data_IF_332125856517
#
_entry.id   IF_332125856517
#
_cell.length_a   1.000
_cell.length_b   1.000
_cell.length_c   1.000
_cell.angle_alpha   90.00
_cell.angle_beta   90.00
_cell.angle_gamma   90.00
#
_symmetry.space_group_name_H-M   'P 1'
#
loop_
_entity.id
_entity.type
_entity.pdbx_description
1 polymer ?
#
# COMPACT_ATOMS: atom_id res chain seq x y z
N UNK A 1 21.96 -15.20 36.41
CA UNK A 1 21.46 -14.49 35.56
C UNK A 1 20.41 -13.94 36.21
N UNK A 2 20.63 -12.39 36.58
CA UNK A 2 19.26 -11.71 37.29
C UNK A 2 18.46 -11.39 36.79
N UNK A 3 17.06 -12.04 37.69
CA UNK A 3 15.55 -12.37 37.16
C UNK A 3 15.17 -10.76 37.51
N UNK A 4 14.79 -10.55 36.40
CA UNK A 4 14.15 -9.22 37.16
C UNK A 4 12.84 -9.39 36.87
N UNK A 5 12.23 -9.17 37.81
CA UNK A 5 10.26 -8.72 37.96
C UNK A 5 9.72 -8.43 36.35
N UNK A 6 8.45 -9.24 36.11
CA UNK A 6 7.81 -8.92 34.93
C UNK A 6 7.34 -7.68 34.41
N UNK A 7 6.88 -7.13 36.42
CA UNK A 7 6.31 -5.38 36.10
C UNK A 7 7.29 -4.68 36.08
N UNK A 8 8.59 -4.84 36.73
CA UNK A 8 9.78 -3.72 36.63
C UNK A 8 10.09 -3.89 35.39
N UNK A 9 10.44 -4.82 34.65
CA UNK A 9 10.64 -4.52 32.79
C UNK A 9 9.12 -3.94 32.09
N UNK A 10 8.13 -4.14 32.66
CA UNK A 10 7.07 -3.37 31.35
C UNK A 10 7.37 -1.77 32.15
N UNK A 11 7.27 -1.47 33.23
CA UNK A 11 7.59 -0.11 33.98
C UNK A 11 9.27 0.57 32.85
N UNK A 12 10.27 -0.09 33.41
CA UNK A 12 10.63 0.37 32.21
C UNK A 12 10.74 0.61 30.79
N UNK A 13 9.71 -0.38 30.11
CA UNK A 13 9.51 -0.50 28.84
C UNK A 13 8.78 0.36 28.38
N UNK A 14 8.02 0.76 29.37
CA UNK A 14 6.69 2.45 29.33
C UNK A 14 7.71 3.82 29.00
N UNK A 15 8.40 3.94 30.03
CA UNK A 15 9.50 4.70 30.19
C UNK A 15 10.21 4.99 28.87
N UNK A 16 10.89 3.85 28.16
CA UNK A 16 11.33 3.64 26.99
C UNK A 16 10.98 4.05 25.64
N UNK A 17 9.38 3.94 25.72
CA UNK A 17 8.97 4.18 24.44
C UNK A 17 7.99 5.85 24.68
N UNK A 18 7.36 5.84 23.32
CA UNK A 18 6.57 7.11 23.59
C UNK A 18 5.59 6.58 24.72
N UNK A 19 4.77 7.63 25.40
CA UNK A 19 4.87 8.84 25.18
C UNK A 19 6.29 9.99 25.91
N UNK A 20 7.00 9.15 27.02
CA UNK A 20 7.99 9.42 27.28
C UNK A 20 9.53 9.93 26.61
N UNK A 21 9.87 8.37 26.55
CA UNK A 21 10.62 8.42 24.89
C UNK A 21 12.01 8.72 25.93
N UNK A 22 12.39 8.22 27.31
CA UNK A 22 13.48 8.76 27.90
C UNK A 22 14.84 7.64 27.64
N UNK A 23 16.18 8.52 27.78
CA UNK A 23 17.57 7.92 27.24
C UNK A 23 17.76 6.85 27.89
N UNK A 24 18.26 5.78 27.30
CA UNK A 24 18.32 4.45 27.66
C UNK A 24 19.58 4.73 29.16
N UNK A 25 20.50 5.97 28.86
CA UNK A 25 21.69 6.40 29.88
C UNK A 25 20.99 6.62 31.25
N UNK A 26 19.70 7.26 31.37
CA UNK A 26 19.23 7.98 32.55
C UNK A 26 19.01 6.44 33.09
N UNK A 27 18.39 5.40 32.29
CA UNK A 27 17.75 4.75 33.39
C UNK A 27 18.91 3.56 33.63
N UNK A 28 19.89 4.02 33.10
CA UNK A 28 20.95 3.02 33.53
C UNK A 28 21.54 3.65 34.91
N UNK A 29 21.62 5.00 34.87
CA UNK A 29 21.84 5.59 36.53
C UNK A 29 20.90 5.65 37.06
N UNK A 30 19.23 5.83 37.18
CA UNK A 30 18.48 5.62 37.52
C UNK A 30 18.38 3.70 38.22
N UNK A 31 18.33 3.08 37.42
CA UNK A 31 17.48 1.40 37.83
C UNK A 31 18.74 0.84 37.87
N UNK A 32 20.06 1.38 37.63
CA UNK A 32 21.09 0.55 38.23
C UNK A 32 21.45 -0.71 37.08
N UNK A 33 20.72 -0.98 35.98
CA UNK A 33 20.04 -2.04 34.85
C UNK A 33 21.06 -1.91 33.84
N UNK A 34 21.69 -3.09 33.37
CA UNK A 34 22.57 -3.07 32.00
C UNK A 34 22.30 -2.75 30.78
N UNK A 35 23.42 -1.52 30.35
CA UNK A 35 22.46 -1.13 28.75
C UNK A 35 22.23 -2.01 27.80
N UNK A 36 22.73 -2.94 27.99
CA UNK A 36 22.40 -4.00 26.86
C UNK A 36 21.33 -4.97 27.68
N UNK A 37 20.48 -4.96 28.23
CA UNK A 37 19.23 -5.36 28.81
C UNK A 37 18.39 -4.62 28.81
N UNK A 38 18.71 -3.06 28.59
CA UNK A 38 17.72 -2.46 27.88
C UNK A 38 17.03 -2.02 26.95
N UNK A 39 18.41 -2.37 26.19
CA UNK A 39 18.62 -2.55 24.62
C UNK A 39 17.68 -3.74 24.05
N UNK A 40 17.49 -4.81 25.07
CA UNK A 40 17.15 -5.66 24.22
C UNK A 40 15.87 -5.95 25.04
N UNK A 41 14.91 -5.70 25.47
CA UNK A 41 13.82 -4.95 26.17
C UNK A 41 12.95 -4.35 25.34
N UNK A 42 13.94 -2.77 24.91
CA UNK A 42 12.98 -1.89 24.09
C UNK A 42 13.25 -3.28 22.76
N UNK A 43 14.15 -3.57 21.96
CA UNK A 43 13.78 -4.63 20.59
C UNK A 43 12.75 -5.39 20.79
N UNK A 44 12.77 -6.53 21.91
CA UNK A 44 11.63 -7.50 21.61
C UNK A 44 10.16 -6.57 22.24
N UNK A 45 10.05 -5.58 22.91
CA UNK A 45 8.78 -4.63 22.77
C UNK A 45 8.42 -4.10 21.43
N UNK A 46 9.40 -3.81 20.70
CA UNK A 46 9.17 -3.18 19.60
C UNK A 46 8.62 -4.20 18.05
N UNK A 47 9.36 -5.64 19.01
CA UNK A 47 8.85 -6.91 17.69
C UNK A 47 7.97 -7.66 18.50
N UNK A 48 7.54 -7.45 19.27
CA UNK A 48 6.23 -7.82 20.21
C UNK A 48 4.96 -7.42 19.37
N UNK A 49 5.26 -6.09 19.33
CA UNK A 49 4.21 -5.07 18.48
C UNK A 49 3.00 -4.94 19.69
N UNK A 50 3.81 -4.51 20.75
CA UNK A 50 3.17 -3.67 21.52
C UNK A 50 2.59 -2.62 20.66
N UNK A 51 1.45 -1.99 20.11
CA UNK A 51 0.99 -1.63 19.61
C UNK A 51 1.10 0.28 20.33
N UNK A 52 1.82 0.68 20.71
CA UNK A 52 2.16 1.78 20.79
C UNK A 52 1.67 2.67 19.58
N UNK A 53 0.89 3.71 19.56
CA UNK A 53 0.07 4.05 18.49
C UNK A 53 1.52 5.51 17.82
N UNK A 54 1.88 4.95 17.49
CA UNK A 54 3.35 6.02 16.43
C UNK A 54 2.31 6.51 15.46
N UNK A 55 1.55 7.59 16.34
CA UNK A 55 0.83 8.83 15.45
C UNK A 55 1.41 9.69 14.07
N UNK A 56 2.65 9.22 13.57
CA UNK A 56 3.09 9.70 12.88
C UNK A 56 3.67 8.94 11.66
N UNK A 57 3.45 7.85 11.61
CA UNK A 57 3.94 6.78 10.41
C UNK A 57 3.58 5.62 10.30
N UNK A 58 2.57 5.12 11.24
CA UNK A 58 1.36 3.85 10.71
C UNK A 58 0.47 4.51 10.82
N UNK A 59 -0.21 4.35 9.27
CA UNK A 59 -1.94 4.23 9.39
C UNK A 59 -2.64 3.53 10.22
N UNK A 60 -2.88 4.24 11.16
CA UNK A 60 -3.91 3.80 12.06
C UNK A 60 -4.92 3.10 11.25
N UNK A 61 -5.41 2.05 11.24
CA UNK A 61 -6.60 1.17 10.48
C UNK A 61 -7.85 1.70 11.50
N UNK A 62 -8.50 3.21 10.80
CA UNK A 62 -9.41 3.79 11.53
C UNK A 62 -10.32 2.98 11.36
N UNK A 63 -11.35 1.97 11.94
CA UNK A 63 -12.41 1.38 12.45
C UNK A 63 -13.66 2.37 11.15
N UNK A 64 -14.03 1.50 11.01
CA UNK A 64 -15.44 1.95 9.85
C UNK A 64 -16.47 3.23 11.34
N UNK A 65 -16.35 2.77 12.10
CA UNK A 65 -17.19 3.72 13.28
C UNK A 65 -16.27 4.72 13.45
N UNK A 66 -14.87 4.45 13.21
CA UNK A 66 -14.02 5.67 14.34
C UNK A 66 -14.14 6.74 13.11
N UNK A 67 -13.62 6.52 11.56
CA UNK A 67 -14.49 6.92 10.13
C UNK A 67 -15.41 8.08 9.82
N UNK A 68 -16.65 7.28 10.71
CA UNK A 68 -17.86 8.08 10.60
C UNK A 68 -17.88 9.06 11.85
N UNK A 69 -17.22 8.78 12.71
CA UNK A 69 -17.41 9.70 14.15
C UNK A 69 -16.66 10.91 13.55
N UNK A 70 -15.09 10.96 12.75
CA UNK A 70 -14.27 11.98 12.02
C UNK A 70 -15.08 12.72 11.00
N UNK A 71 -16.22 12.17 10.48
CA UNK A 71 -16.38 12.54 9.64
C UNK A 71 -17.69 13.33 9.77
N UNK A 72 -18.08 13.25 11.17
CA UNK A 72 -19.60 13.57 11.71
C UNK A 72 -18.82 14.30 11.96
N UNK A 73 -17.94 14.93 12.86
CA UNK A 73 -16.91 15.79 13.71
C UNK A 73 -16.65 16.61 13.37
N UNK A 74 -16.01 16.27 11.64
CA UNK A 74 -15.56 17.60 10.59
C UNK A 74 -16.84 18.26 9.93
N UNK A 75 -18.14 17.65 9.76
CA UNK A 75 -18.98 17.96 9.28
C UNK A 75 -18.97 19.76 9.04
N UNK A 76 -19.21 20.19 10.77
CA UNK A 76 -19.38 21.86 10.94
C UNK A 76 -18.27 22.82 10.91
N UNK A 77 -16.90 22.25 10.16
CA UNK A 77 -15.87 22.72 10.55
C UNK A 77 -14.94 23.11 9.57
N UNK A 78 -14.98 24.27 9.27
CA UNK A 78 -14.19 25.41 8.12
C UNK A 78 -12.80 24.66 7.72
N UNK A 79 -12.78 25.10 6.53
CA UNK A 79 -11.05 24.50 6.09
C UNK A 79 -10.11 25.04 6.99
N UNK A 80 -9.86 25.86 7.60
CA UNK A 80 -9.13 26.31 8.67
C UNK A 80 -8.57 25.26 9.93
N UNK A 81 -9.97 24.86 10.68
CA UNK A 81 -10.74 24.33 11.71
C UNK A 81 -10.29 23.20 11.22
N UNK A 82 -10.42 22.61 10.22
CA UNK A 82 -9.90 21.14 9.17
C UNK A 82 -8.77 20.84 9.70
N UNK A 83 -8.26 21.64 8.93
CA UNK A 83 -6.66 21.17 8.71
C UNK A 83 -6.35 21.65 9.91
N UNK A 84 -6.52 21.96 11.28
CA UNK A 84 -5.94 22.27 12.90
C UNK A 84 -6.34 20.62 13.46
N UNK A 85 -7.60 20.09 12.66
CA UNK A 85 -8.38 18.63 13.21
C UNK A 85 -7.42 17.94 12.86
N UNK A 86 -7.20 17.90 11.58
CA UNK A 86 -6.03 17.30 10.63
C UNK A 86 -5.00 17.07 11.00
N UNK A 87 -4.03 17.92 11.85
CA UNK A 87 -2.95 17.82 12.30
C UNK A 87 -2.72 17.36 13.62
N UNK A 88 -3.84 17.34 14.25
CA UNK A 88 -3.79 17.07 15.85
C UNK A 88 -4.58 15.61 15.55
N UNK A 89 -5.22 14.82 15.16
CA UNK A 89 -5.19 13.62 15.20
C UNK A 89 -4.53 12.89 13.76
N UNK A 90 -3.68 13.58 12.92
CA UNK A 90 -2.64 12.79 12.10
C UNK A 90 -3.27 12.29 11.00
N UNK A 91 -4.35 12.79 10.26
CA UNK A 91 -5.39 12.62 9.54
C UNK A 91 -5.30 13.39 8.13
N UNK A 92 -4.98 13.51 6.95
CA UNK A 92 -4.90 13.99 5.89
C UNK A 92 -6.53 14.63 5.13
N UNK A 93 -6.83 15.86 5.09
CA UNK A 93 -8.67 16.37 4.82
C UNK A 93 -8.63 15.25 3.24
N UNK A 94 -7.74 15.00 2.33
CA UNK A 94 -8.39 14.11 1.19
C UNK A 94 -8.74 12.50 1.80
N UNK A 95 -7.95 12.37 3.08
CA UNK A 95 -8.29 10.99 3.60
C UNK A 95 -10.01 11.17 4.17
N UNK A 96 -10.50 12.45 4.73
CA UNK A 96 -11.60 12.61 5.38
C UNK A 96 -12.39 12.63 4.09
N UNK A 97 -12.25 13.33 3.29
CA UNK A 97 -13.07 13.01 1.75
C UNK A 97 -13.30 11.99 0.90
N UNK A 98 -12.01 11.12 0.97
CA UNK A 98 -12.27 9.84 0.31
C UNK A 98 -13.38 8.56 1.16
N UNK A 99 -13.07 8.75 2.65
CA UNK A 99 -14.30 8.43 3.69
C UNK A 99 -15.65 8.78 3.25
N UNK A 100 -15.46 9.94 3.38
CA UNK A 100 -17.30 10.83 2.86
C UNK A 100 -17.78 10.29 1.93
N UNK A 101 -17.19 10.28 0.63
CA UNK A 101 -17.53 9.65 -0.73
C UNK A 101 -17.60 8.21 -0.79
N UNK A 102 -16.52 7.04 0.14
CA UNK A 102 -16.82 5.64 -0.14
C UNK A 102 -18.43 5.43 1.24
N UNK A 103 -18.59 6.57 2.07
CA UNK A 103 -19.71 6.60 2.69
C UNK A 103 -21.01 6.52 2.18
N UNK A 104 -21.10 7.71 1.13
CA UNK A 104 -22.42 8.50 0.28
C UNK A 104 -22.66 7.01 -0.72
N UNK A 105 -21.70 6.59 -1.46
CA UNK A 105 -21.32 5.58 -2.72
C UNK A 105 -21.92 4.12 -2.04
N UNK A 106 -21.64 3.77 -1.08
CA UNK A 106 -21.55 2.40 -0.24
C UNK A 106 -20.22 1.96 -0.27
N UNK A 107 -19.39 1.91 -1.38
CA UNK A 107 -18.38 1.13 -1.88
C UNK A 107 -17.54 1.40 -0.81
N UNK A 108 -16.82 -0.16 -0.76
CA UNK A 108 -15.86 -0.80 -0.04
C UNK A 108 -14.69 -0.34 -0.50
N UNK A 109 -13.71 -0.42 0.77
CA UNK A 109 -12.34 0.30 0.24
C UNK A 109 -11.62 -0.95 -1.16
N UNK A 110 -12.32 -2.01 -1.35
CA UNK A 110 -12.27 -3.09 -1.69
C UNK A 110 -12.93 -2.73 -2.98
N UNK A 111 -13.95 -2.51 -3.03
CA UNK A 111 -14.26 -2.40 -4.20
C UNK A 111 -13.96 -1.13 -5.61
N UNK A 112 -13.13 0.05 -4.67
CA UNK A 112 -12.85 1.36 -5.21
C UNK A 112 -11.69 0.38 -5.96
N UNK A 113 -10.85 -0.66 -5.35
CA UNK A 113 -9.87 -1.05 -5.81
C UNK A 113 -9.97 -1.98 -7.17
N UNK A 114 -11.04 -2.73 -6.72
CA UNK A 114 -11.42 -3.96 -7.66
C UNK A 114 -12.06 -2.73 -8.73
N UNK A 115 -12.55 -1.63 -9.32
CA UNK A 115 -12.72 -0.96 -10.57
C UNK A 115 -11.68 -0.28 -10.58
N UNK A 116 -10.47 -0.05 -10.29
CA UNK A 116 -9.31 0.28 -10.76
C UNK A 116 -8.46 -0.31 -11.24
N UNK A 117 -8.30 -1.56 -11.03
CA UNK A 117 -7.57 -3.01 -11.44
C UNK A 117 -8.82 -3.32 -12.74
N UNK A 118 -9.41 -3.40 -12.65
CA UNK A 118 -10.42 -3.66 -14.05
C UNK A 118 -10.34 -2.55 -15.12
N UNK A 119 -10.40 -1.03 -14.71
CA UNK A 119 -10.14 -0.39 -15.57
C UNK A 119 -8.28 -0.80 -16.39
N UNK A 120 -7.47 -0.64 -15.20
CA UNK A 120 -6.34 -0.92 -15.51
C UNK A 120 -5.94 -2.25 -16.85
N UNK A 121 -6.38 -3.25 -16.42
CA UNK A 121 -6.64 -4.21 -16.85
C UNK A 121 -7.46 -4.46 -18.20
N UNK A 122 -8.09 -3.71 -18.45
CA UNK A 122 -9.16 -3.28 -20.01
C UNK A 122 -8.20 -2.32 -20.74
N UNK A 123 -7.67 -1.28 -20.28
CA UNK A 123 -6.55 -0.80 -21.08
C UNK A 123 -5.46 -1.90 -21.89
N UNK A 124 -4.59 -2.57 -20.80
CA UNK A 124 -3.91 -3.53 -21.11
C UNK A 124 -4.68 -4.62 -22.48
N UNK A 125 -5.78 -4.90 -22.04
CA UNK A 125 -6.51 -5.60 -23.04
C UNK A 125 -6.48 -5.05 -24.28
N UNK A 126 -6.75 -3.77 -24.30
CA UNK A 126 -7.37 -3.44 -25.66
C UNK A 126 -5.50 -2.92 -26.47
N UNK A 127 -4.66 -2.70 -25.78
CA UNK A 127 -3.42 -2.60 -26.09
C UNK A 127 -3.03 -3.87 -27.00
N UNK A 128 -2.97 -5.00 -26.21
CA UNK A 128 -2.37 -6.06 -26.25
C UNK A 128 -3.13 -6.79 -27.93
N UNK A 129 -4.45 -6.61 -27.94
CA UNK A 129 -5.59 -6.68 -28.94
C UNK A 129 -5.08 -6.03 -30.16
N UNK A 130 -4.88 -4.59 -30.18
CA UNK A 130 -4.08 -3.79 -31.01
C UNK A 130 -2.83 -4.42 -31.69
N UNK A 131 -1.83 -5.30 -30.73
CA UNK A 131 -0.53 -5.27 -31.17
C UNK A 131 -0.82 -6.90 -31.96
N UNK A 132 -1.56 -7.83 -31.49
CA UNK A 132 -2.26 -8.91 -31.82
C UNK A 132 -2.44 -8.68 -33.47
N UNK A 133 -3.47 -8.14 -33.61
CA UNK A 133 -3.90 -7.17 -35.18
C UNK A 133 -2.84 -6.78 -35.99
N UNK A 134 -2.06 -6.43 -35.72
CA UNK A 134 -0.65 -5.93 -36.28
C UNK A 134 -0.18 -7.36 -36.46
N UNK A 135 0.30 -7.53 -35.82
CA UNK A 135 0.95 -9.15 -36.14
C UNK A 135 0.06 -10.11 -37.07
N UNK A 136 -0.94 -9.91 -36.83
CA UNK A 136 -1.94 -11.26 -37.71
C UNK A 136 -1.79 -10.43 -38.73
N UNK A 137 -2.11 -9.05 -39.01
CA UNK A 137 -2.00 -8.47 -40.01
C UNK A 137 -0.71 -9.11 -41.34
N UNK A 138 0.63 -8.48 -40.78
CA UNK A 138 1.78 -8.89 -40.96
C UNK A 138 2.05 -10.43 -41.36
N UNK A 139 0.93 -11.47 -40.40
CA UNK A 139 1.95 -12.72 -40.71
C UNK A 139 0.73 -13.34 -42.03
N UNK A 140 -0.43 -12.38 -42.54
CA UNK A 140 -1.26 -12.37 -43.18
C UNK A 140 -0.46 -12.27 -44.38
N UNK A 141 0.09 -10.99 -44.41
CA UNK A 141 0.90 -10.52 -45.47
C UNK A 141 2.34 -11.27 -46.10
N UNK A 142 2.55 -11.57 -45.09
CA UNK A 142 3.89 -13.12 -45.26
C UNK A 142 3.28 -13.97 -45.50
N UNK A 143 2.28 -14.54 -44.97
CA UNK A 143 1.71 -15.79 -45.88
C UNK A 143 1.25 -15.87 -47.47
N UNK A 144 0.51 -14.25 -47.79
CA UNK A 144 0.38 -14.16 -49.15
C UNK A 144 1.63 -14.20 -50.00
N UNK A 145 2.60 -13.52 -49.64
CA UNK A 145 3.69 -13.58 -50.08
C UNK A 145 4.19 -14.95 -50.49
N UNK A 146 4.62 -15.93 -49.72
CA UNK A 146 5.08 -17.50 -49.72
C UNK A 146 3.62 -17.77 -50.43
N UNK A 147 3.01 -17.84 -50.55
CA UNK A 147 1.70 -18.60 -51.40
C UNK A 147 2.07 -17.87 -52.96
N UNK A 148 2.25 -17.01 -53.21
CA UNK A 148 2.63 -16.28 -54.71
C UNK A 148 3.62 -16.67 -55.23
N UNK A 149 4.99 -16.33 -54.36
CA UNK A 149 6.38 -17.00 -54.28
C UNK A 149 6.01 -18.38 -55.25
N UNK A 150 5.23 -19.59 -54.66
CA UNK A 150 5.16 -20.86 -54.66
C UNK A 150 4.09 -20.61 -55.69
N UNK A 151 3.18 -20.09 -56.16
CA UNK A 151 2.47 -19.96 -57.64
C UNK A 151 3.40 -19.94 -58.53
N UNK A 152 4.61 -18.39 -58.55
CA UNK A 152 5.18 -18.66 -59.91
C UNK A 152 6.38 -19.28 -59.54
N UNK A 153 6.61 -20.04 -59.06
CA UNK A 153 7.77 -21.13 -59.25
C UNK A 153 7.22 -21.82 -59.87
N UNK A 154 6.04 -22.51 -59.41
CA UNK A 154 5.18 -23.47 -60.05
C UNK A 154 5.20 -23.80 -61.83
N UNK A 155 4.50 -22.31 -61.99
CA UNK A 155 4.67 -21.95 -63.33
C UNK A 155 5.74 -21.64 -64.12
N UNK A 156 6.84 -21.51 -63.82
CA UNK A 156 8.36 -21.31 -64.52
C UNK A 156 9.09 -23.01 -64.56
N UNK A 157 8.90 -23.44 -63.57
CA UNK A 157 9.16 -24.96 -63.37
C UNK A 157 8.33 -25.84 -64.45
N UNK A 158 6.78 -25.28 -64.70
CA UNK A 158 6.35 -26.13 -65.85
C UNK A 158 6.95 -25.77 -67.70
N UNK A 159 7.82 -24.75 -67.54
CA UNK A 159 8.19 -24.19 -68.76
C UNK A 159 9.54 -24.47 -68.89
N UNK A 160 10.39 -25.55 -68.36
CA UNK A 160 11.70 -26.66 -68.35
C UNK A 160 11.79 -27.68 -68.63
N UNK A 161 10.48 -28.30 -68.48
CA UNK A 161 10.19 -29.90 -68.58
C UNK A 161 9.74 -30.01 -70.03
N UNK A 162 9.42 -29.64 -70.82
CA UNK A 162 9.22 -29.55 -72.44
C UNK A 162 10.06 -29.31 -73.75
#
# INVERSE_FOLDING_TARGET
>A
MATYSKEFKDKLIKLMLPPENRSIKELVDEYHVHEQTLYKWRKKAKAKGTVYQDHAGSKQKYSKEMQLQIIIETSPLNNHELSEYCRRKGIYAEEIEVWKQAFITGETAEESKVKKELKDSQAELKLTKKELERKEKALAEAAALLVLKKKMQAIWSSDEED
#
